data_IF_184187345185
#
_entry.id   IF_184187345185
#
_cell.length_a   1.000
_cell.length_b   1.000
_cell.length_c   1.000
_cell.angle_alpha   90.00
_cell.angle_beta   90.00
_cell.angle_gamma   90.00
#
_symmetry.space_group_name_H-M   'P 1'
#
loop_
_entity.id
_entity.type
_entity.pdbx_description
1 polymer ?
#
# COMPACT_ATOMS: atom_id res chain seq x y z
N UNK A 1 -6.07 8.53 10.55
CA UNK A 1 -5.09 9.35 9.61
C UNK A 1 -3.60 8.82 9.25
N UNK A 2 -3.46 8.85 7.97
CA UNK A 2 -2.10 8.53 7.61
C UNK A 2 -0.97 8.95 8.57
N UNK A 3 0.31 8.30 8.22
CA UNK A 3 1.26 8.84 9.31
C UNK A 3 2.86 8.33 8.42
N UNK A 4 3.47 8.77 8.15
CA UNK A 4 4.89 8.73 7.55
C UNK A 4 5.55 8.20 8.00
N UNK A 5 6.17 6.47 7.85
CA UNK A 5 6.90 5.84 8.85
C UNK A 5 7.90 5.63 7.43
N UNK A 6 9.26 4.72 7.78
CA UNK A 6 10.17 4.35 7.26
C UNK A 6 9.50 3.11 7.14
N UNK A 7 9.43 2.47 5.25
CA UNK A 7 9.21 1.27 4.95
C UNK A 7 10.15 0.75 5.02
N UNK A 8 10.57 -0.73 5.21
CA UNK A 8 11.61 -1.45 5.00
C UNK A 8 11.96 -2.05 3.45
N UNK A 9 10.60 -1.75 2.83
CA UNK A 9 10.70 -2.77 1.41
C UNK A 9 10.99 -1.37 0.23
N UNK A 10 10.69 -0.60 0.68
CA UNK A 10 10.70 0.45 -0.24
C UNK A 10 11.46 1.81 0.36
N UNK A 11 12.74 1.18 0.82
CA UNK A 11 13.67 2.00 1.58
C UNK A 11 13.90 3.67 1.54
N UNK A 12 12.38 4.10 1.89
CA UNK A 12 11.98 5.58 2.22
C UNK A 12 11.06 5.81 2.85
N UNK A 13 11.17 7.00 3.48
CA UNK A 13 9.33 7.14 4.16
C UNK A 13 8.14 7.38 3.09
N UNK A 14 7.52 6.48 3.39
CA UNK A 14 6.19 6.81 3.44
C UNK A 14 5.05 6.35 3.34
N UNK A 15 3.52 7.06 3.42
CA UNK A 15 2.33 7.52 3.91
C UNK A 15 1.62 5.35 4.69
N UNK A 16 1.65 6.20 5.57
CA UNK A 16 1.33 4.26 6.08
C UNK A 16 -0.46 4.39 6.51
N UNK A 17 -0.87 3.68 5.76
CA UNK A 17 -2.51 3.28 6.34
C UNK A 17 -3.04 3.01 7.75
N UNK A 18 -3.96 3.83 8.41
CA UNK A 18 -4.30 3.34 9.85
C UNK A 18 -5.50 2.35 8.80
N UNK A 19 -5.70 1.89 10.27
CA UNK A 19 -7.03 0.36 9.49
C UNK A 19 -8.78 0.95 9.09
N UNK A 20 -8.66 2.29 9.27
CA UNK A 20 -9.98 2.55 8.37
C UNK A 20 -9.44 2.65 7.27
N UNK A 21 -8.22 3.47 6.85
CA UNK A 21 -8.06 3.61 5.37
C UNK A 21 -7.25 2.27 4.49
N UNK A 22 -6.65 1.44 5.19
CA UNK A 22 -6.85 0.58 4.83
C UNK A 22 -7.85 -0.65 4.74
N UNK A 23 -9.14 -0.09 5.42
CA UNK A 23 -10.55 -1.02 4.81
C UNK A 23 -11.00 -0.45 3.32
N UNK A 24 -10.66 0.89 3.33
CA UNK A 24 -11.13 1.65 1.93
C UNK A 24 -10.28 1.32 0.93
N UNK A 25 -9.22 1.04 1.34
CA UNK A 25 -8.03 0.64 0.23
C UNK A 25 -8.13 -1.22 -0.21
N UNK A 26 -8.83 -2.00 0.31
CA UNK A 26 -8.68 -3.18 0.32
C UNK A 26 -10.69 -3.15 -0.76
N UNK A 27 -11.23 -2.65 0.29
CA UNK A 27 -12.73 -2.51 -0.76
C UNK A 27 -12.45 -2.02 -2.01
N UNK A 28 -11.55 -0.54 -2.35
CA UNK A 28 -11.03 -0.46 -3.61
C UNK A 28 -10.59 -1.79 -4.80
N UNK A 29 -9.44 -2.28 -3.62
CA UNK A 29 -8.83 -3.43 -4.92
C UNK A 29 -10.07 -4.59 -5.38
N UNK A 30 -10.49 -5.18 -4.15
CA UNK A 30 -11.77 -5.91 -4.31
C UNK A 30 -13.17 -5.44 -5.64
N UNK A 31 -12.99 -3.90 -5.94
CA UNK A 31 -13.87 -3.61 -6.39
C UNK A 31 -13.24 -3.45 -8.23
N UNK A 32 -12.01 -3.35 -8.38
CA UNK A 32 -11.09 -3.37 -9.40
C UNK A 32 -11.32 -4.49 -9.58
N UNK A 33 -10.78 -5.54 -9.00
CA UNK A 33 -10.46 -6.86 -8.83
C UNK A 33 -12.03 -8.08 -9.91
N UNK A 34 -13.32 -7.46 -8.93
CA UNK A 34 -14.46 -7.95 -9.24
C UNK A 34 -15.01 -7.49 -10.69
N UNK A 35 -14.52 -6.04 -11.35
CA UNK A 35 -14.74 -5.58 -12.19
C UNK A 35 -13.69 -6.24 -13.66
N UNK A 36 -12.63 -6.44 -13.48
CA UNK A 36 -11.60 -6.67 -14.06
C UNK A 36 -11.97 -8.36 -14.48
N UNK A 37 -12.61 -9.07 -13.48
CA UNK A 37 -12.77 -10.32 -13.56
C UNK A 37 -14.18 -10.29 -14.24
N UNK A 38 -15.31 -9.20 -14.29
CA UNK A 38 -16.11 -9.04 -15.31
C UNK A 38 -15.71 -9.11 -16.61
N UNK A 39 -14.84 -8.20 -17.14
CA UNK A 39 -14.19 -7.23 -18.21
C UNK A 39 -12.95 -8.64 -18.86
N UNK A 40 -13.63 -8.45 -20.01
CA UNK A 40 -12.73 -10.06 -20.55
C UNK A 40 -13.45 -11.05 -20.83
N UNK A 41 -14.94 -10.74 -19.78
CA UNK A 41 -15.97 -11.88 -20.56
C UNK A 41 -16.76 -11.75 -21.31
N UNK A 42 -17.31 -12.58 -21.59
CA UNK A 42 -18.78 -12.30 -23.07
C UNK A 42 -19.72 -12.11 -22.16
N UNK A 43 -20.38 -11.18 -23.03
CA UNK A 43 -21.83 -10.93 -22.53
C UNK A 43 -22.62 -11.92 -23.05
N UNK A 44 -24.10 -12.26 -23.08
CA UNK A 44 -25.11 -12.93 -23.17
C UNK A 44 -25.05 -13.36 -25.03
N UNK A 45 -24.78 -11.92 -25.60
CA UNK A 45 -24.43 -12.02 -27.32
C UNK A 45 -23.12 -12.29 -27.57
N UNK A 46 -22.46 -13.06 -26.66
CA UNK A 46 -20.41 -13.28 -26.82
C UNK A 46 -19.69 -12.19 -27.24
N UNK A 47 -19.99 -11.20 -27.07
CA UNK A 47 -19.17 -9.80 -27.30
C UNK A 47 -18.55 -9.83 -25.93
N UNK A 48 -16.83 -9.22 -25.99
CA UNK A 48 -16.02 -8.89 -24.90
C UNK A 48 -16.69 -7.51 -24.45
N UNK A 49 -16.36 -7.57 -23.14
CA UNK A 49 -16.47 -6.45 -22.46
C UNK A 49 -15.49 -5.64 -22.17
N UNK A 50 -15.94 -4.66 -22.14
CA UNK A 50 -14.65 -3.55 -22.07
C UNK A 50 -13.40 -3.86 -21.33
N UNK A 51 -12.44 -3.29 -21.10
CA UNK A 51 -11.21 -3.18 -20.28
C UNK A 51 -11.53 -1.94 -19.35
N UNK A 52 -11.02 -2.05 -18.03
CA UNK A 52 -10.96 -0.60 -17.52
C UNK A 52 -10.14 0.35 -18.00
N UNK A 53 -11.04 1.59 -17.78
CA UNK A 53 -10.25 2.35 -18.18
C UNK A 53 -8.72 3.00 -17.82
N UNK A 54 -8.87 2.63 -16.32
CA UNK A 54 -7.68 2.77 -15.73
C UNK A 54 -7.28 1.70 -15.03
N UNK A 55 -5.95 2.03 -15.60
CA UNK A 55 -4.98 0.23 -14.67
C UNK A 55 -4.91 0.27 -13.50
N UNK A 56 -4.63 -0.72 -12.19
CA UNK A 56 -4.57 -1.05 -10.94
C UNK A 56 -4.18 -0.03 -10.43
N UNK A 57 -2.81 0.38 -11.20
CA UNK A 57 -1.87 0.67 -10.34
C UNK A 57 -2.24 2.57 -10.52
N UNK A 58 -2.85 2.76 -11.94
CA UNK A 58 -3.57 4.43 -11.22
C UNK A 58 -4.44 4.39 -10.80
N UNK A 59 -5.49 3.27 -10.54
CA UNK A 59 -6.44 3.43 -9.66
C UNK A 59 -5.92 3.55 -7.83
N UNK A 60 -5.20 2.63 -7.83
CA UNK A 60 -4.04 3.22 -6.56
C UNK A 60 -3.35 4.31 -6.28
N UNK A 61 -2.43 4.87 -7.15
CA UNK A 61 -2.11 6.09 -7.66
C UNK A 61 -3.18 7.65 -7.12
N UNK A 62 -4.21 7.14 -7.56
CA UNK A 62 -5.50 8.24 -7.40
C UNK A 62 -5.85 7.76 -5.79
N UNK A 63 -6.12 6.85 -5.31
CA UNK A 63 -6.19 6.63 -3.90
C UNK A 63 -5.40 7.30 -3.00
N UNK A 64 -4.06 6.87 -3.50
CA UNK A 64 -3.12 7.23 -2.45
C UNK A 64 -3.02 8.70 -2.31
N UNK A 65 -3.07 9.42 -3.99
CA UNK A 65 -2.90 10.86 -3.65
C UNK A 65 -3.90 11.92 -2.86
N UNK A 66 -5.25 11.36 -3.17
CA UNK A 66 -6.57 11.53 -2.06
C UNK A 66 -6.41 11.46 -1.00
N UNK A 67 -5.52 10.75 -0.10
CA UNK A 67 -5.21 10.50 1.46
C UNK A 67 -4.13 11.86 1.69
N UNK A 68 -3.04 11.91 0.77
CA UNK A 68 -2.21 12.70 1.20
C UNK A 68 -2.18 14.22 0.87
N UNK A 69 -2.53 14.01 -0.31
CA UNK A 69 -2.72 15.61 -1.07
C UNK A 69 -1.27 15.53 -1.85
N UNK A 70 -1.00 15.05 -2.44
CA UNK A 70 0.45 14.85 -3.00
C UNK A 70 0.64 13.10 -3.95
N UNK A 71 0.78 13.39 -5.20
CA UNK A 71 1.66 12.35 -5.92
C UNK A 71 2.65 11.11 -4.81
N UNK A 72 2.20 9.88 -5.15
CA UNK A 72 2.89 9.04 -4.06
C UNK A 72 3.52 8.19 -4.52
N UNK A 73 3.19 7.98 -5.86
CA UNK A 73 3.78 7.38 -7.10
C UNK A 73 3.99 8.55 -8.46
N UNK A 74 5.62 8.33 -8.48
CA UNK A 74 6.34 8.80 -9.82
C UNK A 74 5.81 8.67 -10.87
N UNK A 75 5.65 9.08 -12.07
CA UNK A 75 4.86 9.00 -13.14
C UNK A 75 6.09 8.29 -14.10
N UNK A 76 5.39 7.10 -14.62
CA UNK A 76 7.07 5.84 -15.04
C UNK A 76 7.66 4.75 -13.78
N UNK A 77 6.61 5.20 -12.44
CA UNK A 77 7.15 4.03 -11.35
C UNK A 77 7.16 2.88 -11.80
N UNK A 78 7.58 1.77 -11.39
CA UNK A 78 7.39 0.58 -11.92
C UNK A 78 6.52 -0.53 -11.54
N UNK A 79 6.17 -1.20 -12.16
CA UNK A 79 4.93 -1.78 -11.47
C UNK A 79 5.10 -2.71 -10.29
N UNK A 80 6.29 -3.02 -9.37
CA UNK A 80 6.70 -3.05 -8.08
C UNK A 80 6.13 -1.83 -7.02
N UNK A 81 6.57 -0.33 -7.81
CA UNK A 81 5.86 0.28 -6.45
C UNK A 81 4.55 0.72 -6.64
N UNK A 82 3.60 0.08 -7.92
CA UNK A 82 2.14 0.31 -7.49
C UNK A 82 1.57 -0.44 -6.37
N UNK A 83 2.57 -1.64 -5.80
CA UNK A 83 2.29 -2.73 -5.19
C UNK A 83 2.95 -1.81 -4.07
N UNK A 84 3.82 -1.10 -3.94
CA UNK A 84 4.29 -1.02 -2.62
C UNK A 84 3.04 -0.29 -1.28
N UNK A 85 1.73 -0.01 -1.46
CA UNK A 85 0.79 0.43 -0.77
C UNK A 85 0.54 -1.15 0.02
N UNK A 86 0.85 -2.48 -0.66
CA UNK A 86 -0.07 -3.60 0.00
C UNK A 86 0.48 -3.74 1.02
N UNK A 87 1.88 -3.31 1.99
CA UNK A 87 2.74 -3.05 2.54
C UNK A 87 2.66 -1.80 3.77
N UNK A 88 2.16 -0.79 3.42
CA UNK A 88 1.93 0.37 3.94
C UNK A 88 0.72 0.33 4.82
N UNK A 89 0.52 -0.64 5.93
CA UNK A 89 -0.49 -0.61 7.02
C UNK A 89 0.65 -0.52 8.18
N UNK A 90 -0.22 0.47 8.71
CA UNK A 90 0.15 0.99 10.34
C UNK A 90 0.42 -0.06 11.49
N UNK A 91 -0.41 -1.39 11.60
CA UNK A 91 -0.56 -2.43 12.37
C UNK A 91 0.16 -3.39 12.06
N UNK A 92 0.75 -3.40 10.91
CA UNK A 92 2.19 -4.37 10.27
C UNK A 92 3.32 -3.93 10.72
N UNK A 93 3.70 -2.54 11.06
CA UNK A 93 5.01 -1.38 11.47
C UNK A 93 4.68 -1.96 13.39
N UNK A 94 6.29 -2.06 13.39
CA UNK A 94 6.53 -1.90 15.24
C UNK A 94 6.58 -0.24 15.87
N UNK A 95 6.70 -0.83 16.86
CA UNK A 95 7.28 0.89 17.90
C UNK A 95 8.58 1.28 17.00
N UNK A 96 8.48 2.72 17.56
CA UNK A 96 9.84 3.12 16.82
C UNK A 96 10.74 2.69 17.69
N UNK A 97 12.11 2.34 17.26
CA UNK A 97 13.23 1.68 18.37
C UNK A 97 13.81 2.94 19.07
N UNK A 98 14.04 2.48 20.61
CA UNK A 98 14.54 3.48 21.48
C UNK A 98 15.78 4.23 21.33
N UNK A 99 16.56 3.50 20.57
CA UNK A 99 17.69 4.24 20.09
C UNK A 99 17.91 5.00 19.11
N UNK A 100 17.66 4.38 17.77
CA UNK A 100 17.68 5.01 16.35
C UNK A 100 16.41 5.79 16.18
N UNK A 101 15.02 5.49 16.67
CA UNK A 101 13.55 6.09 16.13
C UNK A 101 13.17 5.41 14.77
N UNK A 102 14.03 4.93 14.16
CA UNK A 102 13.40 4.17 12.87
C UNK A 102 12.15 2.72 13.47
N UNK A 103 11.37 2.73 12.55
CA UNK A 103 10.42 2.11 13.14
C UNK A 103 10.55 0.18 13.20
N UNK A 104 10.26 -0.25 13.87
CA UNK A 104 10.67 -2.30 13.59
C UNK A 104 10.19 -2.44 13.06
N UNK A 105 10.80 -3.55 11.92
CA UNK A 105 10.31 -4.21 10.86
C UNK A 105 8.51 -5.03 11.02
N UNK A 106 8.13 -5.01 12.36
CA UNK A 106 6.99 -5.68 12.81
C UNK A 106 6.51 -5.75 14.15
N UNK A 107 5.28 -5.45 14.91
CA UNK A 107 4.65 -5.27 16.28
C UNK A 107 5.33 -6.33 16.95
N UNK A 108 5.64 -7.93 16.21
CA UNK A 108 6.79 -8.53 17.13
C UNK A 108 8.31 -8.52 17.21
N UNK A 109 9.13 -7.74 16.32
CA UNK A 109 10.52 -7.85 16.41
C UNK A 109 10.82 -7.72 17.38
N UNK A 110 11.77 -8.47 17.68
CA UNK A 110 12.74 -8.40 19.12
C UNK A 110 13.72 -7.64 19.15
N UNK A 111 14.12 -6.84 17.86
CA UNK A 111 15.09 -5.94 17.68
C UNK A 111 15.09 -5.15 16.32
N UNK A 112 15.64 -3.98 16.81
CA UNK A 112 15.97 -2.73 15.51
C UNK A 112 16.31 -3.50 14.16
N UNK A 113 16.30 -3.82 13.04
CA UNK A 113 16.79 -4.26 11.83
C UNK A 113 17.71 -2.86 11.13
N UNK A 114 18.03 -2.18 11.57
CA UNK A 114 18.74 -0.85 11.22
C UNK A 114 20.32 -0.35 12.43
N UNK A 115 20.04 -1.10 13.60
CA UNK A 115 21.09 -0.70 14.13
C UNK A 115 21.19 -1.94 15.43
N UNK A 116 20.57 -2.76 15.22
CA UNK A 116 20.78 -4.08 16.32
C UNK A 116 19.55 -3.89 17.50
N UNK A 117 19.84 -2.79 18.09
CA UNK A 117 19.42 -2.50 19.36
C UNK A 117 18.20 -3.25 19.99
N UNK A 118 18.11 -4.85 20.48
CA UNK A 118 16.84 -4.85 21.19
C UNK A 118 15.67 -4.28 21.61
N UNK A 119 14.81 -4.70 21.34
CA UNK A 119 13.23 -4.35 21.53
C UNK A 119 13.38 -4.09 23.16
N UNK A 120 12.70 -2.79 23.42
CA UNK A 120 12.54 -2.38 25.09
C UNK A 120 11.39 -3.58 25.37
N UNK A 121 11.21 -3.85 26.41
CA UNK A 121 10.20 -4.69 26.80
C UNK A 121 8.89 -3.81 27.25
#
# INVERSE_FOLDING_TARGET
>A
MTQDLYCWRCKRVVPMLDEAEWARYLALIEDYVGKYKREGSRDASGRRLPQPAKSRVEVVADFYESLVGYPVVEPGCSFFEAYAIDHHRLSQIGPPCAHCGKPLRTPRASFCADCGTPRAN
#
